data_IF_889345420446
#
_entry.id   IF_889345420446
#
_cell.length_a   1.000
_cell.length_b   1.000
_cell.length_c   1.000
_cell.angle_alpha   90.00
_cell.angle_beta   90.00
_cell.angle_gamma   90.00
#
_symmetry.space_group_name_H-M   'P 1'
#
loop_
_entity.id
_entity.type
_entity.pdbx_description
1 polymer ?
#
# COMPACT_ATOMS: atom_id res chain seq x y z
N UNK A 1 29.15 -22.93 -5.14
CA UNK A 1 28.42 -22.19 -6.00
C UNK A 1 26.88 -21.57 -5.70
N UNK A 2 26.24 -22.92 -5.18
CA UNK A 2 24.93 -22.68 -4.25
C UNK A 2 24.56 -21.65 -3.29
N UNK A 3 25.53 -22.21 -2.31
CA UNK A 3 25.88 -21.11 -0.73
C UNK A 3 25.51 -19.44 -0.89
N UNK A 4 26.18 -18.86 -2.27
CA UNK A 4 25.79 -17.45 -2.47
C UNK A 4 24.63 -17.19 -3.12
N UNK A 5 24.19 -17.96 -3.91
CA UNK A 5 22.66 -17.65 -4.34
C UNK A 5 21.59 -17.29 -3.41
N UNK A 6 21.44 -18.52 -2.38
CA UNK A 6 20.94 -18.64 -1.10
C UNK A 6 21.07 -16.92 -0.25
N UNK A 7 21.86 -16.85 -0.01
CA UNK A 7 22.54 -15.67 0.62
C UNK A 7 21.77 -14.65 0.13
N UNK A 8 21.62 -14.18 -1.59
CA UNK A 8 21.67 -13.49 -2.34
C UNK A 8 19.92 -13.21 -2.30
N UNK A 9 19.29 -14.15 -2.66
CA UNK A 9 17.54 -14.24 -2.23
C UNK A 9 17.41 -13.85 -1.11
N UNK A 10 18.09 -14.50 0.54
CA UNK A 10 17.63 -14.16 1.71
C UNK A 10 17.96 -12.40 1.33
N UNK A 11 18.79 -12.24 1.25
CA UNK A 11 19.58 -10.38 0.81
C UNK A 11 17.98 -9.60 0.55
N UNK A 12 17.61 -9.67 -0.38
CA UNK A 12 16.19 -9.51 -1.20
C UNK A 12 14.93 -9.73 -0.14
N UNK A 13 14.90 -10.53 0.56
CA UNK A 13 13.57 -10.92 1.46
C UNK A 13 13.33 -9.79 2.41
N UNK A 14 14.74 -10.26 3.03
CA UNK A 14 15.29 -8.61 4.28
C UNK A 14 14.69 -7.56 3.71
N UNK A 15 15.69 -7.09 2.76
CA UNK A 15 15.73 -5.64 2.22
C UNK A 15 13.92 -5.25 2.10
N UNK A 16 13.54 -5.90 1.41
CA UNK A 16 11.53 -6.12 1.13
C UNK A 16 10.85 -5.88 2.83
N UNK A 17 11.09 -6.28 3.65
CA UNK A 17 10.37 -6.56 4.83
C UNK A 17 10.83 -5.63 5.46
N UNK A 18 12.08 -5.21 5.70
CA UNK A 18 12.48 -3.62 5.98
C UNK A 18 11.88 -2.57 5.43
N UNK A 19 11.62 -2.38 4.56
CA UNK A 19 10.54 -1.43 3.69
C UNK A 19 9.40 -1.45 4.03
N UNK A 20 8.61 -2.44 4.55
CA UNK A 20 7.67 -2.78 4.94
C UNK A 20 7.38 -2.07 6.44
N UNK A 21 8.52 -2.48 7.07
CA UNK A 21 8.14 -1.87 8.78
C UNK A 21 8.48 -0.89 9.15
N UNK A 22 9.63 0.21 8.20
CA UNK A 22 9.72 1.14 8.02
C UNK A 22 8.45 2.12 7.31
N UNK A 23 7.65 1.41 6.33
CA UNK A 23 6.22 2.28 6.02
C UNK A 23 5.26 1.84 7.43
N UNK A 24 5.02 0.49 7.83
CA UNK A 24 4.22 0.72 8.92
C UNK A 24 4.34 1.93 9.91
N UNK A 25 5.30 2.38 10.49
CA UNK A 25 6.25 2.92 11.28
C UNK A 25 5.85 3.92 10.77
N UNK A 26 6.03 5.13 9.87
CA UNK A 26 6.08 6.36 9.72
C UNK A 26 4.95 6.66 9.22
N UNK A 27 4.33 5.71 8.32
CA UNK A 27 2.90 5.97 7.80
C UNK A 27 1.63 5.73 8.25
N UNK A 28 0.71 6.52 8.56
CA UNK A 28 -0.45 6.21 9.36
C UNK A 28 -1.39 5.22 8.81
N UNK A 29 -1.11 4.92 7.66
CA UNK A 29 -1.97 3.74 6.81
C UNK A 29 -0.90 2.72 6.64
N UNK A 30 -1.51 1.54 7.23
CA UNK A 30 -0.64 0.40 7.23
C UNK A 30 -0.58 -0.45 5.32
N UNK A 31 0.38 -0.61 5.53
CA UNK A 31 1.06 -1.09 4.20
C UNK A 31 0.09 -1.93 3.08
N UNK A 32 -0.75 -2.98 4.08
CA UNK A 32 -1.96 -3.75 3.43
C UNK A 32 -2.73 -3.13 2.25
N UNK A 33 -3.22 -1.84 3.47
CA UNK A 33 -4.34 -0.80 2.68
C UNK A 33 -3.63 0.08 1.28
N UNK A 34 -2.84 0.39 1.29
CA UNK A 34 -2.12 0.64 0.30
C UNK A 34 -1.68 0.43 -1.28
N UNK A 35 -1.12 -1.11 -0.33
CA UNK A 35 -0.73 -2.29 -1.54
C UNK A 35 -2.26 -2.58 -2.18
N UNK A 36 -3.43 -2.72 -1.80
CA UNK A 36 -4.58 -2.91 -1.91
C UNK A 36 -5.17 -2.08 -2.98
N UNK A 37 -4.99 -0.63 -2.36
CA UNK A 37 -5.09 0.77 -3.22
C UNK A 37 -4.48 0.21 -4.68
N UNK A 38 -3.21 0.16 -4.92
CA UNK A 38 -2.58 0.16 -5.78
C UNK A 38 -2.91 -1.13 -6.72
N UNK A 39 -3.13 -2.37 -6.07
CA UNK A 39 -3.74 -3.31 -6.91
C UNK A 39 -5.08 -2.74 -7.50
N UNK A 40 -6.28 -2.06 -6.88
CA UNK A 40 -7.75 -2.19 -7.74
C UNK A 40 -7.27 -0.73 -8.24
N UNK A 41 -6.40 0.34 -8.59
CA UNK A 41 -5.79 1.65 -9.69
C UNK A 41 -5.11 0.91 -10.04
N UNK A 42 -4.56 -0.09 -10.47
CA UNK A 42 -3.83 -0.60 -11.55
C UNK A 42 -2.63 -0.40 -11.47
N UNK A 43 -1.79 0.50 -10.36
CA UNK A 43 -0.66 1.10 -10.30
C UNK A 43 0.42 0.73 -9.76
N UNK A 44 1.35 0.50 -10.83
CA UNK A 44 2.53 -0.48 -10.74
C UNK A 44 3.72 0.66 -9.99
N UNK A 45 3.65 0.55 -8.61
CA UNK A 45 4.91 1.50 -8.16
C UNK A 45 5.82 -0.16 -7.02
N UNK A 46 6.89 -0.02 -7.25
CA UNK A 46 7.58 -0.72 -6.49
C UNK A 46 7.92 -0.17 -5.13
N UNK A 47 7.82 -1.28 -4.03
CA UNK A 47 8.42 -1.57 -2.46
C UNK A 47 9.34 -0.39 -2.48
N UNK A 48 10.90 -0.28 -3.44
CA UNK A 48 11.63 0.89 -3.02
C UNK A 48 11.30 2.24 -3.36
N UNK A 49 10.43 2.23 -4.50
CA UNK A 49 10.44 3.67 -4.98
C UNK A 49 9.13 4.29 -4.03
N UNK A 50 8.23 3.31 -3.36
CA UNK A 50 7.09 3.60 -2.51
C UNK A 50 7.69 4.41 -1.23
N UNK A 51 9.11 3.70 -0.76
CA UNK A 51 9.34 4.07 0.62
C UNK A 51 10.22 5.31 0.51
N UNK A 52 10.90 5.60 -0.85
CA UNK A 52 11.58 7.02 -1.04
C UNK A 52 10.94 7.87 -1.03
N UNK A 53 9.15 7.96 -1.55
CA UNK A 53 8.57 9.40 -1.46
C UNK A 53 8.30 9.29 -0.55
N UNK A 54 7.84 8.69 0.60
CA UNK A 54 7.66 8.55 2.09
C UNK A 54 8.49 9.08 2.80
N UNK A 55 9.95 8.84 2.40
CA UNK A 55 11.03 9.17 2.94
C UNK A 55 11.12 10.95 2.88
N UNK A 56 11.41 10.94 1.67
CA UNK A 56 12.06 12.06 0.63
C UNK A 56 10.69 13.38 0.39
N UNK A 57 9.58 12.76 0.14
CA UNK A 57 9.06 13.78 -0.29
C UNK A 57 7.37 13.80 0.54
N UNK A 58 7.53 14.23 1.44
CA UNK A 58 6.73 14.67 2.60
C UNK A 58 5.17 15.42 1.90
N UNK A 59 5.20 16.01 0.68
CA UNK A 59 3.69 16.75 0.26
C UNK A 59 3.08 15.42 -0.54
N UNK A 60 4.04 15.02 -1.73
CA UNK A 60 3.44 13.57 -2.13
C UNK A 60 2.88 12.64 -1.76
N UNK A 61 3.69 12.11 -0.31
CA UNK A 61 3.17 11.10 0.44
C UNK A 61 1.62 11.72 1.17
N UNK A 62 1.46 12.69 1.28
CA UNK A 62 0.32 13.13 1.86
C UNK A 62 -0.78 13.27 1.42
N UNK A 63 -0.47 13.64 -0.16
CA UNK A 63 -1.46 13.27 -1.51
C UNK A 63 -1.88 12.54 -1.67
N UNK A 64 -0.75 11.74 -1.55
CA UNK A 64 -0.98 10.12 -1.87
C UNK A 64 -2.16 9.26 -0.74
N UNK A 65 -1.95 9.55 0.53
CA UNK A 65 -2.81 9.32 1.33
C UNK A 65 -4.00 9.66 1.48
N UNK A 66 -4.63 11.14 1.35
CA UNK A 66 -5.62 11.43 1.19
C UNK A 66 -6.35 10.88 -0.18
N UNK A 67 -5.22 10.61 -1.26
CA UNK A 67 -6.41 9.93 -2.51
C UNK A 67 -6.51 8.57 -1.51
N UNK A 68 -5.65 7.87 -0.97
CA UNK A 68 -6.18 6.65 -0.58
C UNK A 68 -7.57 6.32 0.30
N UNK A 69 -7.52 7.57 0.90
CA UNK A 69 -8.53 8.01 2.08
C UNK A 69 -9.99 7.72 1.24
N UNK A 70 -9.97 9.01 0.43
CA UNK A 70 -10.46 9.29 -0.78
C UNK A 70 -11.72 8.08 -1.27
N UNK A 71 -10.56 6.73 -1.45
CA UNK A 71 -10.98 5.57 -2.58
C UNK A 71 -11.91 4.59 -1.46
N UNK A 72 -10.76 4.94 -0.25
CA UNK A 72 -11.71 3.63 0.53
C UNK A 72 -12.85 4.34 1.31
N UNK A 73 -13.23 5.79 1.17
CA UNK A 73 -14.96 6.33 1.99
C UNK A 73 -15.63 5.85 0.76
N UNK A 74 -15.13 6.48 -0.42
CA UNK A 74 -16.18 6.04 -1.62
C UNK A 74 -16.69 4.30 -1.84
N UNK A 75 -15.92 3.89 -1.35
CA UNK A 75 -16.35 2.17 -1.48
C UNK A 75 -17.08 2.16 -0.60
N UNK A 76 -16.98 2.44 1.10
CA UNK A 76 -17.85 2.26 1.63
C UNK A 76 -19.31 3.02 1.39
N UNK A 77 -18.85 3.83 1.11
CA UNK A 77 -20.52 4.70 0.52
C UNK A 77 -21.15 3.72 -0.59
N UNK A 78 -20.26 3.15 -1.46
CA UNK A 78 -21.37 2.29 -2.37
C UNK A 78 -21.46 1.18 -2.25
N UNK A 79 -20.79 0.66 -0.54
CA UNK A 79 -21.21 -0.74 -0.22
C UNK A 79 -22.65 -0.49 0.93
N UNK A 80 -22.65 0.54 1.20
CA UNK A 80 -24.12 0.77 1.92
C UNK A 80 -25.24 0.96 0.87
N UNK A 81 -24.78 1.53 -0.47
CA UNK A 81 -25.99 2.29 -1.15
C UNK A 81 -26.31 0.31 -1.87
N UNK A 82 -25.99 -0.46 -2.09
CA UNK A 82 -25.82 -1.67 -2.74
C UNK A 82 -26.66 -2.48 -1.72
N UNK A 83 -25.99 -2.53 -0.24
CA UNK A 83 -27.06 -3.02 0.89
C UNK A 83 -28.19 -2.69 0.78
N UNK A 84 -28.53 -1.50 0.95
CA UNK A 84 -29.99 -0.86 0.98
C UNK A 84 -30.93 -1.09 -0.03
N UNK A 85 -30.19 -1.22 -1.17
CA UNK A 85 -31.24 -1.95 -2.62
C UNK A 85 -31.66 -3.28 -2.22
N UNK A 86 -30.60 -3.85 -1.58
CA UNK A 86 -31.34 -5.63 -1.24
C UNK A 86 -32.16 -5.71 -0.10
N UNK A 87 -32.32 -4.76 0.67
CA UNK A 87 -33.20 -4.70 1.45
C UNK A 87 -34.77 -4.24 1.24
N UNK A 88 -35.26 -3.65 0.43
CA UNK A 88 -36.27 -3.12 -0.31
C UNK A 88 -36.66 -4.02 -1.16
N UNK A 89 -35.93 -5.45 -1.76
CA UNK A 89 -36.42 -6.58 -2.72
C UNK A 89 -37.06 -7.12 -2.08
#
# INVERSE_FOLDING_TARGET
MKKIYYSNKIKKRKIRKNFIIQFNYIDCLKYHWIKYFFIKEKILLNVKTLSNLFLMELFSSFSLNMWIIAFYKNRNISGIVRKTQNKYH
#
